data_IF_892944668458
#
_entry.id   IF_892944668458
#
_cell.length_a   1.000
_cell.length_b   1.000
_cell.length_c   1.000
_cell.angle_alpha   90.00
_cell.angle_beta   90.00
_cell.angle_gamma   90.00
#
_symmetry.space_group_name_H-M   'P 1'
#
loop_
_entity.id
_entity.type
_entity.pdbx_description
1 polymer ?
#
# COMPACT_ATOMS: atom_id res chain seq x y z
N UNK A 1 6.88 -19.73 16.79
CA UNK A 1 5.98 -18.60 15.78
C UNK A 1 6.24 -18.58 14.96
N UNK A 2 6.51 -19.51 14.24
CA UNK A 2 7.04 -19.12 12.65
C UNK A 2 6.31 -17.77 12.28
N UNK A 3 6.85 -16.79 11.91
CA UNK A 3 6.12 -15.65 10.91
C UNK A 3 5.54 -16.29 9.70
N UNK A 4 3.67 -16.45 9.32
CA UNK A 4 3.56 -16.81 8.20
C UNK A 4 3.91 -15.50 7.07
N UNK A 5 5.15 -15.98 6.50
CA UNK A 5 5.60 -14.96 5.27
C UNK A 5 5.07 -15.88 4.44
N UNK A 6 3.80 -15.16 4.28
CA UNK A 6 2.85 -15.89 2.36
C UNK A 6 4.18 -15.11 1.65
N UNK A 7 4.67 -16.39 0.70
CA UNK A 7 5.69 -15.80 -0.27
C UNK A 7 5.08 -14.54 -1.34
N UNK A 8 5.90 -13.73 -1.12
CA UNK A 8 5.46 -12.48 -1.93
C UNK A 8 4.94 -13.22 -3.13
N UNK A 9 5.47 -14.27 -4.07
CA UNK A 9 4.86 -14.37 -5.30
C UNK A 9 3.18 -15.20 -4.95
N UNK A 10 2.81 -15.30 -3.94
CA UNK A 10 1.82 -15.61 -3.80
C UNK A 10 0.89 -15.12 -3.38
N UNK A 11 1.03 -13.65 -3.34
CA UNK A 11 0.46 -13.08 -2.32
C UNK A 11 -0.54 -12.09 -4.07
N UNK A 12 -1.78 -12.50 -4.08
CA UNK A 12 -2.70 -11.75 -5.09
C UNK A 12 -2.40 -10.15 -5.60
N UNK A 13 -2.13 -9.15 -4.05
CA UNK A 13 -2.31 -8.20 -4.68
C UNK A 13 -1.12 -7.36 -4.79
N UNK A 14 0.11 -8.40 -5.19
CA UNK A 14 1.52 -8.19 -5.57
C UNK A 14 1.34 -9.16 -7.49
N UNK A 15 0.74 -10.24 -7.62
CA UNK A 15 0.31 -10.29 -8.71
C UNK A 15 -0.15 -9.85 -9.83
N UNK A 16 -1.16 -9.52 -9.08
CA UNK A 16 -2.15 -8.23 -9.50
C UNK A 16 -3.05 -7.70 -9.17
N UNK A 17 -2.11 -6.14 -8.67
CA UNK A 17 -2.81 -5.07 -7.79
C UNK A 17 -4.07 -4.36 -8.39
N UNK A 18 -4.11 -3.97 -9.79
CA UNK A 18 -5.19 -3.67 -10.41
C UNK A 18 -6.46 -4.53 -9.96
N UNK A 19 -6.11 -5.41 -10.12
CA UNK A 19 -7.72 -6.19 -9.89
C UNK A 19 -7.87 -6.58 -8.28
N UNK A 20 -6.88 -6.65 -7.85
CA UNK A 20 -7.37 -6.81 -6.05
C UNK A 20 -7.50 -5.57 -5.54
N UNK A 21 -6.68 -4.66 -5.36
CA UNK A 21 -6.91 -3.44 -5.05
C UNK A 21 -7.85 -2.50 -5.36
N UNK A 22 -9.06 -1.82 -4.81
CA UNK A 22 -9.49 -0.74 -5.08
C UNK A 22 -9.08 0.43 -5.35
N UNK A 23 -9.75 1.59 -6.34
CA UNK A 23 -8.62 2.97 -6.32
C UNK A 23 -8.34 4.01 -5.17
N UNK A 24 -9.03 3.64 -4.19
CA UNK A 24 -8.54 3.99 -2.79
C UNK A 24 -7.59 3.31 -2.42
N UNK A 25 -7.58 2.20 -2.14
CA UNK A 25 -6.31 1.25 -2.10
C UNK A 25 -5.38 1.46 -2.83
N UNK A 26 -5.56 1.45 -3.95
CA UNK A 26 -4.17 1.33 -4.95
C UNK A 26 -3.38 3.24 -4.73
N UNK A 27 -4.80 4.51 -4.43
CA UNK A 27 -3.94 5.59 -4.48
C UNK A 27 -3.27 5.29 -3.55
N UNK A 28 -4.22 5.24 -1.97
CA UNK A 28 -3.12 5.43 -0.61
C UNK A 28 -1.89 4.55 -0.94
N UNK A 29 -1.64 3.55 -1.60
CA UNK A 29 -0.11 2.57 -1.67
C UNK A 29 0.46 3.45 -2.69
N UNK A 30 0.25 4.08 -3.47
CA UNK A 30 0.79 4.84 -4.04
C UNK A 30 1.56 6.00 -3.76
N UNK A 31 0.95 6.71 -3.02
CA UNK A 31 0.72 7.83 -1.69
C UNK A 31 1.83 7.56 -0.97
N UNK A 32 1.95 6.49 -0.02
CA UNK A 32 2.98 6.40 0.30
C UNK A 32 4.34 5.21 0.09
N UNK A 33 4.35 5.21 -1.33
CA UNK A 33 5.51 4.95 -1.85
C UNK A 33 6.40 5.94 -2.24
N UNK A 34 5.15 7.23 -2.83
CA UNK A 34 5.53 8.84 -2.93
C UNK A 34 6.16 9.40 -2.26
N UNK A 35 5.41 9.33 -0.64
CA UNK A 35 5.37 11.33 0.12
C UNK A 35 6.05 9.81 1.53
N UNK A 36 7.14 10.90 1.41
CA UNK A 36 8.35 10.49 2.58
C UNK A 36 7.34 10.55 4.59
N UNK A 37 6.58 11.92 4.26
CA UNK A 37 5.76 12.12 5.47
C UNK A 37 4.20 11.60 5.66
N UNK A 38 3.94 11.36 6.60
CA UNK A 38 3.03 10.33 7.40
C UNK A 38 2.57 11.04 8.43
N UNK A 39 1.43 11.04 8.75
CA UNK A 39 0.86 11.94 10.30
C UNK A 39 -0.52 10.80 10.46
N UNK A 40 -0.93 10.29 11.75
CA UNK A 40 -2.34 9.96 12.11
C UNK A 40 -2.67 11.35 12.29
N UNK A 41 -4.47 10.80 12.13
CA UNK A 41 -5.01 11.93 12.34
C UNK A 41 -6.36 11.93 12.73
N UNK A 42 -6.77 11.19 14.09
CA UNK A 42 -7.88 10.43 14.53
C UNK A 42 -8.28 9.03 13.58
N UNK A 43 -8.99 9.68 12.88
CA UNK A 43 -9.91 8.15 12.32
C UNK A 43 -8.95 8.04 10.55
N UNK A 44 -8.17 8.81 10.65
CA UNK A 44 -7.30 8.81 9.33
C UNK A 44 -5.71 9.23 9.15
N UNK A 45 -5.43 8.65 8.01
CA UNK A 45 -3.87 9.02 8.06
C UNK A 45 -3.55 10.23 7.25
N UNK A 46 -3.31 11.11 7.23
CA UNK A 46 -2.57 12.41 6.55
C UNK A 46 -1.53 11.83 5.57
N UNK A 47 -0.92 11.80 4.37
CA UNK A 47 0.39 11.46 3.73
C UNK A 47 0.20 11.70 2.58
N UNK A 48 1.11 12.96 2.46
CA UNK A 48 1.19 14.15 1.96
C UNK A 48 -0.19 15.36 2.15
N UNK A 49 -0.58 15.43 1.01
CA UNK A 49 -1.78 16.43 0.79
C UNK A 49 -3.31 15.66 0.69
N UNK A 50 -3.19 14.32 0.93
CA UNK A 50 -3.92 13.73 0.80
C UNK A 50 -4.33 12.88 2.23
N UNK A 51 -5.54 12.39 2.56
CA UNK A 51 -6.42 12.21 3.70
C UNK A 51 -7.25 10.64 3.10
N UNK A 52 -6.44 9.60 4.08
CA UNK A 52 -6.72 8.33 3.17
C UNK A 52 -7.19 7.36 4.99
N UNK A 53 -9.06 7.07 4.80
CA UNK A 53 -9.37 6.79 5.92
C UNK A 53 -8.48 5.59 6.27
N UNK A 54 -8.48 4.96 7.79
CA UNK A 54 -7.52 3.74 8.83
C UNK A 54 -7.94 2.92 8.09
N UNK A 55 -9.43 2.38 7.55
CA UNK A 55 -9.70 1.63 7.02
C UNK A 55 -9.18 0.94 5.92
N UNK A 56 -8.86 1.74 4.66
CA UNK A 56 -7.79 1.64 3.39
C UNK A 56 -6.47 1.09 4.07
N UNK A 57 -6.40 2.22 4.70
CA UNK A 57 -4.46 1.54 5.30
C UNK A 57 -4.33 0.38 6.08
N UNK A 58 -5.42 -0.26 7.02
CA UNK A 58 -5.24 -1.40 7.73
C UNK A 58 -5.68 -3.05 6.49
N UNK A 59 -6.82 -2.44 5.29
CA UNK A 59 -6.80 -2.97 4.54
C UNK A 59 -5.55 -3.63 3.99
N UNK A 60 -4.84 -2.33 3.35
CA UNK A 60 -3.21 -2.78 3.08
C UNK A 60 -2.61 -3.40 4.03
N UNK A 61 -2.60 -3.26 4.91
CA UNK A 61 -1.94 -3.40 5.99
C UNK A 61 -1.87 -5.26 6.00
N UNK A 62 -3.28 -6.00 5.94
CA UNK A 62 -3.80 -6.88 6.16
C UNK A 62 -3.88 -7.72 4.55
N UNK A 63 -3.00 -7.20 3.90
CA UNK A 63 -2.09 -7.85 2.65
C UNK A 63 -0.79 -7.53 2.60
N UNK A 64 -0.56 -7.61 3.78
CA UNK A 64 0.61 -7.19 4.23
C UNK A 64 1.60 -6.39 3.02
N UNK A 65 1.07 -5.91 2.84
CA UNK A 65 1.78 -4.41 1.88
C UNK A 65 1.92 -3.18 2.28
N UNK A 66 1.76 -2.81 3.59
CA UNK A 66 1.79 -1.25 4.16
C UNK A 66 2.31 -2.10 5.31
N UNK A 67 3.30 -1.49 6.39
CA UNK A 67 3.97 -1.72 7.98
C UNK A 67 3.18 -0.27 8.52
N UNK A 68 2.38 -0.31 9.77
CA UNK A 68 1.62 0.63 10.35
C UNK A 68 2.30 0.59 11.56
N UNK A 69 3.03 1.73 11.51
CA UNK A 69 3.74 2.02 12.62
C UNK A 69 2.94 2.97 13.75
N UNK A 70 3.55 4.01 14.45
CA UNK A 70 2.94 4.52 15.49
C UNK A 70 2.61 6.04 14.79
N UNK A 71 3.87 6.33 13.98
CA UNK A 71 3.20 8.08 13.44
C UNK A 71 3.87 7.48 12.25
N UNK A 72 3.79 6.30 11.47
CA UNK A 72 4.71 6.23 10.01
C UNK A 72 4.04 5.09 9.28
N UNK A 73 3.99 5.18 8.33
CA UNK A 73 3.08 3.89 7.12
C UNK A 73 4.61 3.88 6.69
N UNK A 74 5.06 2.43 6.23
CA UNK A 74 6.23 2.06 5.43
C UNK A 74 5.38 0.95 4.64
N UNK A 75 5.78 0.83 3.26
CA UNK A 75 5.66 -0.20 2.33
C UNK A 75 6.49 -1.24 3.10
N UNK A 76 5.74 -2.59 2.72
CA UNK A 76 6.52 -3.44 2.46
C UNK A 76 7.75 -3.98 1.06
N UNK A 77 8.31 -4.75 0.99
CA UNK A 77 8.58 -5.41 -0.25
C UNK A 77 7.11 -5.66 -1.03
N UNK A 78 6.52 -6.39 -0.55
CA UNK A 78 5.76 -6.90 -1.15
C UNK A 78 4.28 -5.19 -1.92
N UNK A 79 4.43 -4.24 -1.06
CA UNK A 79 3.82 -3.20 -1.25
C UNK A 79 4.41 -2.57 -2.02
N UNK A 80 5.85 -2.27 -2.50
CA UNK A 80 7.03 -1.49 -3.00
C UNK A 80 6.43 -2.59 -4.70
N UNK A 81 6.47 -3.61 -4.19
CA UNK A 81 6.49 -4.42 -5.71
C UNK A 81 4.94 -4.05 -6.48
N UNK A 82 3.91 -4.34 -6.05
CA UNK A 82 2.51 -3.81 -5.97
C UNK A 82 2.35 -2.69 -6.66
N UNK A 83 3.33 -1.43 -5.62
CA UNK A 83 3.38 -0.27 -6.18
C UNK A 83 4.25 0.28 -7.70
N UNK A 84 5.34 -0.46 -7.56
CA UNK A 84 5.91 -0.59 -9.19
C UNK A 84 5.28 -0.74 -10.64
N UNK A 85 4.09 -2.27 -9.83
CA UNK A 85 3.69 -3.03 -10.68
C UNK A 85 1.87 -1.77 -11.43
N UNK A 86 1.52 -1.30 -10.14
CA UNK A 86 0.91 0.30 -10.44
C UNK A 86 1.43 1.37 -11.45
N UNK A 87 2.74 2.16 -11.28
CA UNK A 87 3.26 2.82 -11.55
C UNK A 87 3.35 2.16 -13.11
N UNK A 88 4.24 1.04 -13.68
CA UNK A 88 4.61 0.29 -14.57
C UNK A 88 3.24 0.51 -15.81
N UNK A 89 2.95 -0.04 -15.22
CA UNK A 89 0.93 -0.37 -16.35
C UNK A 89 0.41 1.47 -16.36
N UNK A 90 0.95 2.07 -15.83
CA UNK A 90 0.60 3.47 -16.34
C UNK A 90 1.46 4.27 -17.47
N UNK A 91 3.04 4.14 -17.55
CA UNK A 91 3.61 4.13 -18.10
C UNK A 91 3.84 3.28 -19.30
N UNK A 92 2.91 2.38 -19.47
CA UNK A 92 2.86 1.76 -20.72
C UNK A 92 2.16 2.35 -21.55
N UNK A 93 2.90 3.09 -22.44
CA UNK A 93 2.44 3.99 -23.48
C UNK A 93 2.54 2.54 -24.88
N UNK A 94 1.26 2.97 -25.22
CA UNK A 94 0.95 1.80 -26.47
C UNK A 94 0.87 3.24 -27.51
#
# INVERSE_FOLDING_TARGET
>A
MTPSVTPVADNPAVTNPRRVLNMAQRDALLSIDFFRHHRPRGTTWAIGDKRFNVRTINALARLDLVRVGHQSLRLTTAGQIAAAKLKGASDGTA
#
